data_IF_962266413803
#
_entry.id   IF_962266413803
#
_cell.length_a   1.000
_cell.length_b   1.000
_cell.length_c   1.000
_cell.angle_alpha   90.00
_cell.angle_beta   90.00
_cell.angle_gamma   90.00
#
_symmetry.space_group_name_H-M   'P 1'
#
loop_
_entity.id
_entity.type
_entity.pdbx_description
1 polymer ?
#
# COMPACT_ATOMS: atom_id res chain seq x y z
N UNK A 1 11.72 20.99 29.60
CA UNK A 1 13.13 20.37 29.80
C UNK A 1 12.80 19.43 28.86
N UNK A 2 13.59 19.89 27.63
CA UNK A 2 13.77 19.00 26.28
C UNK A 2 14.61 17.44 26.48
N UNK A 3 13.33 16.72 26.28
CA UNK A 3 14.10 15.22 25.99
C UNK A 3 13.71 14.51 24.67
N UNK A 4 13.99 15.40 23.17
CA UNK A 4 13.81 15.03 21.82
C UNK A 4 15.14 15.48 20.80
N UNK A 5 16.07 14.79 20.45
CA UNK A 5 16.80 15.12 19.76
C UNK A 5 18.12 14.30 19.38
N UNK A 6 18.10 13.31 20.14
CA UNK A 6 19.62 12.42 19.89
C UNK A 6 19.37 10.76 19.80
N UNK A 7 18.78 10.90 18.59
CA UNK A 7 18.86 9.43 17.78
C UNK A 7 19.43 9.45 16.15
N UNK A 8 19.85 10.30 15.81
CA UNK A 8 19.98 11.08 14.61
C UNK A 8 21.52 10.90 13.75
N UNK A 9 22.20 10.19 14.59
CA UNK A 9 23.47 9.92 14.60
C UNK A 9 24.45 8.69 14.32
N UNK A 10 23.45 7.71 13.81
CA UNK A 10 24.39 6.09 13.50
C UNK A 10 23.47 5.18 12.42
N UNK A 11 23.55 5.74 11.27
CA UNK A 11 23.12 5.30 10.20
C UNK A 11 24.01 4.35 9.68
N UNK A 12 23.72 2.95 10.33
CA UNK A 12 24.77 1.74 9.72
C UNK A 12 25.38 1.58 8.60
N UNK A 13 26.21 1.33 7.80
CA UNK A 13 26.70 1.06 6.49
C UNK A 13 25.55 0.13 5.67
N UNK A 14 25.29 -0.53 6.22
CA UNK A 14 23.42 -1.18 5.55
C UNK A 14 22.75 -0.35 5.44
N UNK A 15 22.27 0.49 6.40
CA UNK A 15 21.06 1.41 6.18
C UNK A 15 21.53 2.18 4.90
N UNK A 16 23.14 2.69 4.81
CA UNK A 16 22.88 3.41 3.42
C UNK A 16 23.09 2.79 2.48
N UNK A 17 23.26 1.59 1.85
CA UNK A 17 23.41 0.86 0.97
C UNK A 17 21.68 0.59 0.12
N UNK A 18 21.00 0.35 1.45
CA UNK A 18 19.33 -0.40 1.52
C UNK A 18 18.70 1.22 1.09
N UNK A 19 19.46 2.27 1.38
CA UNK A 19 18.78 3.41 0.87
C UNK A 19 18.98 3.88 -0.39
N UNK A 20 20.31 4.10 -1.14
CA UNK A 20 20.67 4.14 -1.99
C UNK A 20 20.07 3.18 -3.02
N UNK A 21 19.97 1.84 -2.63
CA UNK A 21 18.78 0.99 -3.81
C UNK A 21 17.39 1.65 -3.83
N UNK A 22 17.17 1.66 -2.57
CA UNK A 22 15.67 1.60 -2.95
C UNK A 22 15.57 3.53 -3.48
N UNK A 23 16.15 4.37 -3.10
CA UNK A 23 16.03 5.74 -3.78
C UNK A 23 16.37 5.56 -5.28
N UNK A 24 17.27 4.82 -5.97
CA UNK A 24 17.60 4.73 -7.35
C UNK A 24 16.28 4.34 -8.14
N UNK A 25 16.00 5.24 -9.21
CA UNK A 25 14.87 5.12 -9.63
C UNK A 25 15.18 3.99 -11.12
N UNK A 26 16.27 3.61 -11.40
CA UNK A 26 16.96 2.84 -12.52
C UNK A 26 16.77 1.16 -11.80
N UNK A 27 16.40 1.12 -10.65
CA UNK A 27 15.99 -0.06 -9.88
C UNK A 27 14.25 -0.17 -9.41
N UNK A 28 13.87 -0.80 -10.32
CA UNK A 28 12.23 -1.47 -9.79
C UNK A 28 12.17 -2.19 -8.69
N UNK A 29 11.41 -2.16 -7.45
CA UNK A 29 11.05 -2.56 -6.28
C UNK A 29 9.59 -2.72 -6.52
N UNK A 30 9.64 -4.22 -6.77
CA UNK A 30 8.45 -4.95 -6.42
C UNK A 30 7.91 -6.10 -5.36
N UNK A 31 7.06 -5.66 -5.36
CA UNK A 31 6.48 -6.52 -3.88
C UNK A 31 4.61 -6.29 -4.27
N UNK A 32 3.56 -7.20 -3.54
CA UNK A 32 2.34 -6.87 -3.19
C UNK A 32 1.95 -5.97 -2.38
N UNK A 33 0.98 -4.93 -2.47
CA UNK A 33 0.88 -3.67 -1.50
C UNK A 33 2.52 -2.96 -1.26
N UNK A 34 3.04 -2.84 -1.97
CA UNK A 34 4.52 -2.04 -2.09
C UNK A 34 4.88 -0.57 -0.88
N UNK A 35 3.52 0.19 -1.24
CA UNK A 35 3.39 1.32 -0.84
C UNK A 35 3.50 1.17 0.56
N UNK A 36 2.79 0.11 1.09
CA UNK A 36 2.64 -0.11 2.13
C UNK A 36 3.50 -0.11 3.28
N UNK A 37 4.93 -0.89 2.58
CA UNK A 37 6.09 -1.30 3.21
C UNK A 37 6.94 -0.78 2.88
N UNK A 38 7.02 0.34 2.31
CA UNK A 38 7.74 1.54 1.81
C UNK A 38 7.40 2.86 3.02
N UNK A 39 5.98 3.40 3.05
CA UNK A 39 5.89 4.28 4.28
C UNK A 39 6.04 3.75 5.73
N UNK A 40 6.25 2.29 5.94
CA UNK A 40 6.16 1.79 6.76
C UNK A 40 8.35 2.55 7.44
N UNK A 41 8.61 1.58 6.18
CA UNK A 41 10.39 1.90 5.96
C UNK A 41 10.57 3.30 6.46
N UNK A 42 9.61 4.62 5.63
CA UNK A 42 9.54 5.87 5.50
C UNK A 42 9.28 6.47 7.17
N UNK A 43 8.81 5.82 7.83
CA UNK A 43 8.10 5.94 9.16
C UNK A 43 9.20 5.86 9.99
N UNK A 44 10.43 5.13 9.67
CA UNK A 44 11.11 4.22 10.91
C UNK A 44 12.71 5.53 10.14
N UNK A 45 12.65 6.20 8.95
CA UNK A 45 13.69 6.71 8.40
C UNK A 45 13.18 7.99 7.87
N UNK A 46 12.45 8.77 8.21
CA UNK A 46 12.19 9.72 7.35
C UNK A 46 12.98 10.48 6.22
N UNK A 47 13.99 10.29 6.01
CA UNK A 47 15.18 11.03 5.14
C UNK A 47 15.21 9.70 3.85
N UNK A 48 14.45 7.96 4.24
CA UNK A 48 14.64 7.65 2.99
C UNK A 48 13.86 7.74 2.42
N UNK A 49 14.29 8.16 0.88
CA UNK A 49 13.35 7.74 -0.58
C UNK A 49 13.46 6.29 -1.40
N UNK A 50 12.01 6.41 -1.55
CA UNK A 50 12.01 4.99 -2.49
C UNK A 50 11.12 5.28 -3.87
N UNK A 51 11.95 4.65 -4.85
CA UNK A 51 11.37 5.04 -6.66
C UNK A 51 11.23 4.00 -7.01
N UNK A 52 10.48 3.69 -8.38
CA UNK A 52 10.54 3.33 -9.07
C UNK A 52 9.48 1.67 -8.22
N UNK A 53 8.43 1.79 -7.92
CA UNK A 53 7.52 1.29 -6.64
C UNK A 53 6.65 0.18 -7.49
N UNK A 54 6.66 -0.59 -7.80
CA UNK A 54 5.64 -1.42 -8.83
C UNK A 54 5.20 -2.48 -7.71
N UNK A 55 3.86 -2.04 -7.66
CA UNK A 55 2.58 -3.27 -6.79
C UNK A 55 2.40 -4.30 -7.86
N UNK A 56 2.76 -5.75 -7.51
CA UNK A 56 2.76 -6.96 -8.50
C UNK A 56 1.31 -7.06 -8.14
N UNK A 57 0.43 -6.40 -6.84
CA UNK A 57 -1.03 -7.03 -7.07
C UNK A 57 -2.10 -6.18 -8.07
N UNK A 58 -1.76 -5.30 -9.05
CA UNK A 58 -2.60 -4.58 -9.98
C UNK A 58 -2.27 -5.69 -11.16
N UNK A 59 -1.48 -7.14 -11.16
CA UNK A 59 -1.08 -8.18 -12.58
C UNK A 59 -2.55 -8.35 -12.12
N UNK A 60 -3.15 -9.11 -13.05
CA UNK A 60 -4.67 -9.54 -13.28
C UNK A 60 -6.13 -8.76 -12.87
N UNK A 61 -5.43 -7.65 -12.14
CA UNK A 61 -6.47 -6.73 -12.23
C UNK A 61 -7.35 -6.01 -12.84
N UNK A 62 -7.87 -6.33 -13.72
CA UNK A 62 -8.43 -5.25 -14.05
C UNK A 62 -8.67 -3.65 -14.57
N UNK A 63 -8.15 -3.01 -15.61
CA UNK A 63 -8.05 -1.50 -15.49
C UNK A 63 -9.24 -0.89 -14.74
N UNK A 64 -9.20 -0.28 -13.61
CA UNK A 64 -10.10 0.67 -12.75
C UNK A 64 -10.77 -0.20 -11.91
N UNK A 65 -10.05 -1.76 -11.73
CA UNK A 65 -10.39 -2.66 -10.37
C UNK A 65 -9.46 -2.13 -9.44
N UNK A 66 -10.11 -1.78 -7.97
CA UNK A 66 -9.37 -1.38 -7.02
C UNK A 66 -9.34 -3.13 -6.28
N UNK A 67 -9.36 -4.34 -6.76
CA UNK A 67 -8.87 -5.52 -6.48
C UNK A 67 -8.08 -5.58 -6.84
N UNK A 68 -6.96 -5.78 -5.44
CA UNK A 68 -5.45 -6.85 -5.42
C UNK A 68 -5.42 -7.77 -5.76
N UNK A 69 -4.37 -8.49 -6.72
CA UNK A 69 -4.26 -9.87 -6.53
C UNK A 69 -3.18 -10.00 -5.36
N UNK A 70 -3.36 -11.37 -4.58
CA UNK A 70 -2.24 -11.34 -3.49
C UNK A 70 -1.39 -12.30 -4.05
N UNK A 71 0.13 -12.22 -3.72
CA UNK A 71 1.27 -13.00 -4.04
C UNK A 71 1.09 -14.29 -4.49
N UNK A 72 0.01 -14.88 -3.74
CA UNK A 72 0.29 -16.29 -3.32
C UNK A 72 -0.57 -16.71 -5.16
N UNK A 73 -1.66 -16.00 -5.36
CA UNK A 73 -2.25 -16.19 -6.69
C UNK A 73 -1.38 -15.65 -7.53
N UNK A 74 -0.80 -15.11 -7.72
CA UNK A 74 0.29 -14.44 -8.56
C UNK A 74 1.44 -15.77 -8.85
N UNK A 75 1.96 -15.69 -8.36
CA UNK A 75 2.89 -17.28 -8.34
C UNK A 75 2.71 -18.33 -8.64
N UNK A 76 1.50 -18.57 -8.12
CA UNK A 76 0.15 -19.80 -9.32
C UNK A 76 0.48 -19.66 -10.13
N UNK A 77 -0.47 -18.27 -10.64
CA UNK A 77 -1.34 -18.30 -12.07
C UNK A 77 0.28 -17.66 -13.10
N UNK A 78 1.18 -17.36 -12.44
CA UNK A 78 2.43 -17.08 -13.51
C UNK A 78 3.27 -18.20 -13.58
N UNK A 79 4.24 -18.85 -12.03
CA UNK A 79 5.13 -19.58 -12.42
C UNK A 79 4.70 -21.26 -12.45
N UNK A 80 3.33 -21.41 -12.00
CA UNK A 80 2.36 -23.34 -11.88
C UNK A 80 2.60 -23.17 -10.62
N UNK A 81 3.24 -22.66 -9.57
CA UNK A 81 4.04 -22.80 -8.21
C UNK A 81 2.87 -22.48 -6.79
N UNK A 82 2.85 -23.73 -6.05
CA UNK A 82 1.67 -23.00 -4.69
C UNK A 82 2.88 -23.13 -3.83
N UNK A 83 2.56 -21.82 -2.88
CA UNK A 83 2.71 -21.13 -2.14
C UNK A 83 2.29 -21.38 -0.80
N UNK A 84 2.74 -22.23 0.29
CA UNK A 84 1.93 -22.06 1.57
C UNK A 84 1.97 -20.68 2.09
N UNK A 85 0.51 -20.71 2.55
CA UNK A 85 0.03 -19.86 3.35
C UNK A 85 0.15 -20.04 4.77
N UNK A 86 1.17 -19.60 5.90
CA UNK A 86 0.72 -20.39 7.14
C UNK A 86 0.65 -18.50 7.75
N UNK A 87 -0.46 -18.49 8.27
CA UNK A 87 -1.19 -17.08 8.85
C UNK A 87 -0.27 -16.76 10.19
N UNK A 88 -0.76 -18.01 11.01
CA UNK A 88 0.13 -18.38 12.01
C UNK A 88 1.96 -17.57 12.13
N UNK A 89 2.64 -18.14 10.97
CA UNK A 89 4.47 -17.17 10.84
C UNK A 89 4.10 -16.34 10.36
N UNK A 90 3.35 -15.64 9.52
CA UNK A 90 3.22 -14.51 9.01
C UNK A 90 3.02 -13.52 10.21
N UNK A 91 1.88 -13.92 11.61
CA UNK A 91 1.66 -13.21 12.02
C UNK A 91 2.74 -13.31 13.71
N UNK A 92 3.77 -14.26 13.64
CA UNK A 92 4.31 -14.67 14.67
C UNK A 92 5.20 -13.71 15.11
N UNK A 93 6.17 -13.85 16.16
CA UNK A 93 6.71 -12.50 16.83
C UNK A 93 8.32 -12.63 16.29
N UNK A 94 8.55 -11.28 15.37
CA UNK A 94 9.48 -11.12 14.43
C UNK A 94 10.73 -10.41 14.98
N UNK A 95 10.82 -9.97 16.18
CA UNK A 95 11.62 -8.94 17.03
C UNK A 95 12.27 -9.94 18.08
N UNK A 96 12.46 -11.14 18.00
CA UNK A 96 13.00 -12.19 18.64
C UNK A 96 14.32 -12.94 17.51
N UNK A 97 15.09 -13.15 17.78
CA UNK A 97 16.04 -14.15 16.71
C UNK A 97 15.36 -14.91 15.66
N UNK A 98 15.01 -15.23 14.84
CA UNK A 98 14.58 -15.68 13.84
C UNK A 98 14.78 -17.52 14.04
N UNK A 99 13.63 -17.60 13.91
CA UNK A 99 13.90 -19.08 13.67
C UNK A 99 14.13 -19.45 12.16
N UNK A 100 14.39 -20.81 11.54
CA UNK A 100 14.80 -20.88 10.63
C UNK A 100 12.91 -21.71 9.53
N UNK A 101 12.70 -22.01 9.70
CA UNK A 101 10.94 -21.43 9.11
C UNK A 101 10.51 -19.83 8.84
N UNK A 102 10.77 -19.02 9.93
CA UNK A 102 10.72 -17.86 9.72
C UNK A 102 11.67 -17.07 8.38
N UNK A 103 12.87 -17.78 8.54
CA UNK A 103 13.86 -17.57 7.27
C UNK A 103 13.40 -17.59 6.29
N UNK A 104 13.32 -19.05 6.03
CA UNK A 104 12.48 -19.68 5.10
C UNK A 104 11.36 -18.94 4.57
N UNK A 105 10.51 -18.46 5.61
CA UNK A 105 9.57 -17.92 4.99
C UNK A 105 9.55 -16.18 4.66
N UNK A 106 10.32 -15.36 5.06
CA UNK A 106 11.11 -14.54 4.30
C UNK A 106 11.58 -14.09 3.12
N UNK A 107 12.44 -15.44 2.54
CA UNK A 107 13.54 -15.42 1.97
C UNK A 107 12.17 -15.96 0.45
N UNK A 108 11.55 -16.90 0.95
CA UNK A 108 10.62 -17.47 -0.55
C UNK A 108 9.61 -15.98 -0.48
N UNK A 109 8.97 -15.37 0.31
CA UNK A 109 8.09 -13.77 0.20
C UNK A 109 8.96 -13.13 -1.06
N UNK A 110 10.20 -12.62 -0.68
CA UNK A 110 11.11 -11.51 -0.96
C UNK A 110 11.33 -12.74 -2.88
N UNK A 111 12.11 -13.85 -2.87
CA UNK A 111 11.98 -14.40 -4.42
C UNK A 111 10.77 -14.17 -5.00
N UNK A 112 9.77 -14.70 -4.56
CA UNK A 112 8.03 -14.97 -5.33
C UNK A 112 8.04 -14.02 -6.26
N UNK A 113 8.17 -12.75 -5.44
CA UNK A 113 7.78 -11.12 -6.05
C UNK A 113 9.06 -11.17 -7.73
N UNK A 114 10.19 -11.74 -6.90
CA UNK A 114 11.21 -11.11 -8.08
C UNK A 114 11.29 -12.02 -9.39
N UNK A 115 10.59 -13.80 -9.10
CA UNK A 115 10.32 -14.37 -9.58
C UNK A 115 9.02 -14.07 -10.74
N UNK A 116 8.14 -13.55 -10.18
CA UNK A 116 7.10 -13.40 -10.79
C UNK A 116 7.70 -12.14 -11.99
N UNK A 117 7.90 -11.33 -11.47
CA UNK A 117 8.57 -9.90 -12.59
C UNK A 117 9.44 -10.50 -13.37
N UNK A 118 10.28 -11.19 -13.13
CA UNK A 118 11.37 -12.18 -14.17
C UNK A 118 10.62 -12.75 -15.02
N UNK A 119 9.62 -13.65 -14.86
CA UNK A 119 8.70 -14.46 -15.70
C UNK A 119 8.01 -13.78 -16.72
N UNK A 120 7.22 -12.61 -16.55
CA UNK A 120 5.83 -11.60 -17.02
C UNK A 120 7.23 -10.84 -17.69
N UNK A 121 8.63 -10.30 -17.33
CA UNK A 121 9.21 -9.33 -18.59
C UNK A 121 10.09 -10.02 -19.48
N UNK A 122 10.26 -11.86 -19.41
CA UNK A 122 10.56 -12.55 -20.48
C UNK A 122 9.12 -12.32 -21.38
N UNK A 123 8.06 -13.19 -20.68
CA UNK A 123 7.08 -12.95 -22.00
C UNK A 123 6.66 -12.16 -22.90
N UNK A 124 6.38 -10.87 -22.22
CA UNK A 124 5.91 -9.10 -21.86
C UNK A 124 6.97 -8.03 -21.72
N UNK A 125 8.22 -8.07 -22.70
CA UNK A 125 8.84 -7.32 -21.67
C UNK A 125 8.72 -5.41 -22.23
N UNK A 126 7.87 -5.34 -23.21
CA UNK A 126 6.97 -3.89 -23.68
C UNK A 126 6.24 -3.61 -22.69
N UNK A 127 6.41 -4.29 -21.63
CA UNK A 127 4.95 -3.94 -20.76
C UNK A 127 5.97 -3.87 -19.09
N UNK A 128 6.65 -5.13 -18.84
CA UNK A 128 7.05 -5.73 -17.52
C UNK A 128 9.01 -5.64 -17.87
N UNK A 129 9.49 -5.24 -18.68
CA UNK A 129 10.69 -4.69 -19.06
C UNK A 129 11.59 -3.94 -17.78
N UNK A 130 12.48 -3.34 -16.93
CA UNK A 130 12.29 -2.86 -16.34
C UNK A 130 12.16 -1.50 -16.58
N UNK A 131 12.74 -1.21 -17.73
CA UNK A 131 12.76 0.16 -18.36
C UNK A 131 11.15 0.41 -18.84
N UNK A 132 10.53 -0.56 -19.10
CA UNK A 132 9.24 -0.03 -19.43
C UNK A 132 8.49 0.37 -18.00
N UNK A 133 8.57 -0.18 -16.85
CA UNK A 133 8.34 -0.06 -15.67
C UNK A 133 8.67 1.33 -15.03
N UNK A 134 10.26 1.46 -15.36
CA UNK A 134 10.38 2.66 -14.76
C UNK A 134 9.63 3.88 -15.94
N UNK A 135 9.35 3.88 -17.13
CA UNK A 135 8.53 4.36 -18.16
C UNK A 135 7.52 4.27 -17.60
N UNK A 136 6.72 3.65 -16.69
CA UNK A 136 5.37 3.67 -16.36
C UNK A 136 5.17 4.54 -15.36
N UNK A 137 6.34 4.26 -13.93
CA UNK A 137 6.20 5.26 -13.08
C UNK A 137 7.21 6.29 -12.86
N UNK A 138 6.85 7.05 -14.08
CA UNK A 138 7.62 8.23 -14.23
C UNK A 138 6.96 9.64 -13.39
N UNK A 139 5.71 9.39 -13.06
CA UNK A 139 5.11 10.25 -12.99
C UNK A 139 4.87 9.50 -10.92
N UNK A 140 5.41 8.87 -10.52
CA UNK A 140 4.94 8.50 -9.24
C UNK A 140 5.19 9.54 -8.21
N UNK A 141 4.50 9.26 -7.41
CA UNK A 141 4.67 9.97 -6.41
C UNK A 141 5.77 9.84 -5.50
N UNK A 142 6.56 10.80 -5.08
CA UNK A 142 7.22 10.67 -3.47
C UNK A 142 6.93 9.96 -2.52
N UNK A 143 7.49 9.34 -2.06
CA UNK A 143 6.90 8.35 -0.82
C UNK A 143 6.69 9.61 0.35
N UNK A 144 7.45 10.16 0.69
CA UNK A 144 7.09 11.63 1.79
C UNK A 144 5.41 12.21 1.28
N UNK A 145 5.35 12.44 -0.20
CA UNK A 145 3.84 13.04 -0.37
C UNK A 145 3.01 11.80 0.25
N UNK A 146 3.06 10.84 -0.05
CA UNK A 146 2.04 9.66 -0.31
C UNK A 146 2.27 9.36 1.31
N UNK A 147 3.38 9.46 1.97
CA UNK A 147 3.04 9.67 3.50
C UNK A 147 2.08 10.70 4.09
N UNK A 148 2.79 12.23 3.85
CA UNK A 148 1.74 12.79 4.07
C UNK A 148 0.27 13.02 3.48
N UNK A 149 -0.12 12.61 2.47
CA UNK A 149 -1.56 12.35 2.38
C UNK A 149 -2.23 11.39 3.05
N UNK A 150 -1.87 10.00 3.31
CA UNK A 150 -2.42 8.88 4.03
C UNK A 150 -2.27 9.43 5.18
N UNK A 151 -1.40 10.47 6.13
CA UNK A 151 -1.83 10.97 7.71
C UNK A 151 -3.44 11.53 7.53
N UNK A 152 -2.89 12.94 6.21
CA UNK A 152 -4.08 13.75 6.76
C UNK A 152 -5.31 13.30 6.08
N UNK A 153 -5.94 11.80 5.25
CA UNK A 153 -6.40 11.09 5.00
C UNK A 153 -7.35 10.36 6.65
N UNK A 154 -6.09 9.70 7.10
CA UNK A 154 -6.29 9.36 8.23
C UNK A 154 -7.20 10.12 9.73
N UNK A 155 -6.64 11.87 9.66
CA UNK A 155 -6.98 12.34 10.15
C UNK A 155 -8.51 13.07 9.76
N UNK A 156 -8.62 13.32 8.26
CA UNK A 156 -10.06 13.29 8.34
C UNK A 156 -10.88 12.47 8.51
N UNK A 157 -10.58 11.03 8.01
CA UNK A 157 -11.90 9.87 8.34
C UNK A 157 -11.73 10.03 10.09
N UNK A 158 -10.97 10.17 11.14
CA UNK A 158 -11.18 10.35 12.25
C UNK A 158 -11.86 11.89 12.53
N UNK A 159 -12.20 12.90 11.99
CA UNK A 159 -12.85 14.18 11.91
C UNK A 159 -14.45 13.26 10.90
N UNK A 160 -14.30 12.48 9.96
CA UNK A 160 -15.62 12.32 9.86
C UNK A 160 -16.27 11.35 10.72
N UNK A 161 -15.55 10.70 11.59
CA UNK A 161 -16.14 9.94 12.50
C UNK A 161 -16.75 10.18 13.70
N UNK A 162 -16.03 11.46 14.34
CA UNK A 162 -16.54 12.41 14.99
C UNK A 162 -17.73 13.20 14.95
N UNK A 163 -17.40 14.17 13.75
CA UNK A 163 -18.72 14.39 13.10
C UNK A 163 -20.20 13.97 13.29
N UNK A 164 -20.25 12.13 12.80
CA UNK A 164 -21.28 11.51 12.59
C UNK A 164 -21.57 11.25 13.78
N UNK A 165 -20.74 11.29 15.02
CA UNK A 165 -21.12 10.49 16.54
C UNK A 165 -22.02 11.59 17.07
N UNK A 166 -21.27 12.88 17.00
CA UNK A 166 -22.14 14.19 17.29
C UNK A 166 -22.85 14.57 16.91
N UNK A 167 -23.35 14.36 15.26
CA UNK A 167 -24.57 14.33 15.35
C UNK A 167 -25.57 13.52 15.03
N UNK A 168 -25.20 12.25 15.52
CA UNK A 168 -26.11 11.17 16.05
C UNK A 168 -26.57 11.33 17.57
N UNK A 169 -25.69 11.99 18.39
CA UNK A 169 -25.94 12.22 19.45
C UNK A 169 -27.16 13.65 19.51
N UNK A 170 -26.55 14.67 18.70
CA UNK A 170 -28.00 15.60 18.19
C UNK A 170 -29.18 15.62 17.95
N UNK A 171 -29.04 14.63 16.62
CA UNK A 171 -30.44 13.92 16.12
C UNK A 171 -31.38 13.39 17.02
N UNK A 172 -30.67 12.02 18.16
CA UNK A 172 -31.53 11.55 19.07
C UNK A 172 -32.45 12.64 20.39
N UNK A 173 -31.37 13.43 20.35
CA UNK A 173 -31.75 14.66 21.43
C UNK A 173 -32.76 15.47 20.39
N UNK A 174 -32.73 16.01 19.57
CA UNK A 174 -34.22 16.79 18.21
C UNK A 174 -35.00 15.76 18.05
N UNK A 175 -35.39 14.58 18.21
CA UNK A 175 -36.27 13.63 17.93
C UNK A 175 -37.03 13.89 19.09
N UNK A 176 -36.65 13.52 20.14
CA UNK A 176 -37.42 14.02 21.57
C UNK A 176 -38.22 15.19 21.88
N UNK A 177 -38.02 15.93 20.69
CA UNK A 177 -38.61 17.49 21.31
C UNK A 177 -39.06 18.32 19.72
N UNK A 178 -38.48 17.63 18.21
CA UNK A 178 -39.61 18.40 17.54
C UNK A 178 -39.35 17.06 16.44
N UNK A 179 -40.83 16.89 15.81
CA UNK A 179 -40.81 15.59 14.36
C UNK A 179 -40.78 15.93 13.54
N UNK A 180 -40.02 17.07 12.85
CA UNK A 180 -39.60 17.39 11.74
C UNK A 180 -38.22 17.18 11.50
N UNK A 181 -37.41 16.75 10.72
CA UNK A 181 -36.62 15.88 10.32
C UNK A 181 -35.82 17.14 9.70
N UNK A 182 -35.21 17.95 10.87
CA UNK A 182 -34.22 19.52 10.22
C UNK A 182 -32.97 18.56 9.55
N UNK A 183 -32.77 19.73 8.20
CA UNK A 183 -31.52 19.22 7.56
C UNK A 183 -29.94 19.33 8.40
N UNK A 184 -29.00 18.92 8.34
CA UNK A 184 -27.59 19.22 8.61
C UNK A 184 -27.77 21.11 9.05
N UNK A 185 -26.95 21.06 10.87
CA UNK A 185 -27.01 22.45 10.89
C UNK A 185 -26.22 22.90 9.90
N UNK A 186 -25.89 24.31 9.42
CA UNK A 186 -24.99 24.73 8.65
C UNK A 186 -23.51 24.70 9.03
N UNK A 187 -23.09 24.79 10.14
CA UNK A 187 -21.81 24.32 10.63
C UNK A 187 -21.02 22.98 10.56
N UNK A 188 -22.07 22.24 10.48
CA UNK A 188 -22.04 20.34 10.61
C UNK A 188 -22.04 20.32 8.96
N UNK A 189 -22.51 21.42 8.27
CA UNK A 189 -22.23 20.78 6.52
C UNK A 189 -21.49 21.40 6.27
N UNK A 190 -20.74 22.60 6.39
CA UNK A 190 -19.37 23.30 6.19
C UNK A 190 -18.33 22.09 6.60
N UNK A 191 -18.10 21.64 8.07
CA UNK A 191 -17.19 20.83 8.54
C UNK A 191 -17.16 19.83 7.46
N UNK A 192 -18.52 19.13 7.43
CA UNK A 192 -18.45 17.88 6.48
C UNK A 192 -17.64 17.95 5.01
N UNK A 193 -18.18 19.07 4.25
CA UNK A 193 -17.36 19.61 3.09
C UNK A 193 -16.19 19.37 3.10
N UNK A 194 -15.75 20.61 3.84
CA UNK A 194 -13.99 20.29 4.18
C UNK A 194 -13.20 19.48 4.45
N UNK A 195 -14.28 18.41 5.19
CA UNK A 195 -13.22 16.92 5.33
C UNK A 195 -13.60 15.79 4.25
N UNK A 196 -15.06 16.49 2.94
CA UNK A 196 -14.77 15.70 1.94
C UNK A 196 -13.46 16.33 1.24
N UNK A 197 -13.61 16.99 1.16
CA UNK A 197 -12.68 17.98 -0.20
C UNK A 197 -10.94 17.40 0.38
N UNK A 198 -11.13 17.09 1.52
CA UNK A 198 -9.69 16.70 2.29
C UNK A 198 -9.39 15.18 1.77
N UNK A 199 -10.30 14.34 2.01
CA UNK A 199 -10.48 12.51 1.13
C UNK A 199 -10.29 12.87 0.25
N UNK A 200 -10.88 13.54 -0.98
CA UNK A 200 -11.19 13.22 -2.30
C UNK A 200 -9.46 13.93 -2.77
N UNK A 201 -8.88 14.92 -2.22
CA UNK A 201 -7.56 15.55 -2.36
C UNK A 201 -6.80 14.28 -2.42
N UNK A 202 -6.66 13.85 -1.15
CA UNK A 202 -5.83 12.94 -0.62
C UNK A 202 -5.94 11.39 -0.70
N UNK A 203 -6.93 11.08 -1.71
CA UNK A 203 -7.39 9.75 -2.27
C UNK A 203 -6.20 8.97 -2.54
N UNK A 204 -5.76 7.92 -2.35
CA UNK A 204 -4.79 6.74 -2.86
C UNK A 204 -4.92 6.75 -4.40
N UNK A 205 -3.96 6.84 -5.19
CA UNK A 205 -3.45 6.84 -6.72
C UNK A 205 -4.19 6.35 -7.39
N UNK A 206 -4.31 4.95 -6.65
CA UNK A 206 -4.62 3.78 -7.09
C UNK A 206 -3.77 2.75 -7.68
N UNK A 207 -4.45 1.41 -8.25
CA UNK A 207 -3.65 0.37 -8.51
C UNK A 207 -3.84 0.59 -9.80
N UNK A 208 -2.34 0.26 -10.67
CA UNK A 208 -2.12 0.30 -12.00
C UNK A 208 -2.32 -0.96 -12.55
N UNK A 209 -3.80 -1.44 -12.84
CA UNK A 209 -3.89 -2.49 -13.38
C UNK A 209 -3.34 -3.20 -14.79
N UNK A 210 -3.44 -4.49 -14.86
CA UNK A 210 -3.06 -5.16 -16.04
C UNK A 210 -4.49 -6.24 -16.23
N UNK A 211 -4.92 -6.39 -17.17
CA UNK A 211 -6.05 -7.24 -17.76
C UNK A 211 -5.37 -8.98 -17.68
N UNK A 212 -5.95 -9.99 -16.95
CA UNK A 212 -5.16 -11.03 -17.21
C UNK A 212 -5.21 -12.07 -18.40
N UNK A 213 -6.24 -11.65 -19.26
CA UNK A 213 -6.54 -12.34 -20.27
C UNK A 213 -5.22 -12.04 -21.44
N UNK A 214 -4.70 -11.21 -21.68
CA UNK A 214 -3.56 -10.83 -22.87
C UNK A 214 -2.26 -11.07 -21.80
N UNK A 215 -1.71 -11.65 -20.69
CA UNK A 215 -1.03 -12.03 -20.44
C UNK A 215 -1.05 -13.50 -19.97
N UNK A 216 -2.04 -14.40 -20.41
CA UNK A 216 -2.25 -15.76 -20.49
C UNK A 216 -2.43 -16.08 -19.00
N UNK A 217 -3.03 -15.05 -18.75
CA UNK A 217 -3.38 -15.28 -16.81
C UNK A 217 -4.11 -16.35 -16.44
N UNK A 218 -4.54 -17.06 -15.80
CA UNK A 218 -5.78 -17.69 -15.57
C UNK A 218 -5.65 -17.33 -13.57
N UNK A 219 -6.91 -16.36 -13.16
CA UNK A 219 -7.26 -16.56 -11.70
C UNK A 219 -8.60 -17.55 -11.10
N UNK A 220 -9.01 -17.48 -12.20
CA UNK A 220 -9.94 -18.50 -11.81
C UNK A 220 -10.39 -20.09 -11.77
N UNK A 221 -8.62 -20.64 -11.74
CA UNK A 221 -8.66 -21.65 -11.16
C UNK A 221 -8.67 -22.05 -9.80
N UNK A 222 -9.52 -21.86 -8.87
CA UNK A 222 -9.72 -22.61 -7.68
C UNK A 222 -10.29 -24.06 -8.00
N UNK A 223 -8.97 -24.76 -8.14
CA UNK A 223 -9.52 -26.34 -7.83
C UNK A 223 -9.78 -26.39 -6.40
N UNK A 224 -11.22 -26.75 -6.76
CA UNK A 224 -12.11 -28.52 -6.11
C UNK A 224 -11.07 -28.95 -4.74
#
# INVERSE_FOLDING_TARGET
>A
IHLTRERNQRQSTACTAVSALLSDPTIVKVCTSIDDDMLELYRFNRQLKARSRFDLGGIGSGRGSKQRIGLQRLVRAVLGVEMKKSKKLAMSNWSKPLTKQQVEYAARDAWAGAAVIHDLAERHPETFSADSIVRLLRDERPIQEVHNRATRRKEARTQLKTIREQYQQYSAFDLQYKPQKLGLPPIVSEELDRVREVLEETSPDGLIGFDAEPLGLNFDQQRS
#
